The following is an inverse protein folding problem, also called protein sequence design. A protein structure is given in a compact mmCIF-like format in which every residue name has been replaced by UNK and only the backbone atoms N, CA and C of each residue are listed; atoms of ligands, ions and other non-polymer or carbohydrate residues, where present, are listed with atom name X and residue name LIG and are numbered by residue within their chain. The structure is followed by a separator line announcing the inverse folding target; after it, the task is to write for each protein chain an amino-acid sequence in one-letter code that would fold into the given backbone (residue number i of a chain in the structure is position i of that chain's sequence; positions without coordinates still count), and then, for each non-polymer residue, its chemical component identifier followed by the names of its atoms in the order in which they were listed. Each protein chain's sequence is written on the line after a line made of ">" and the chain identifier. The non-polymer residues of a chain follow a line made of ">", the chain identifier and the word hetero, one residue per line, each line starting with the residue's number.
data_IF_819649125055
#
_entry.id   IF_819649125055
#
_cell.length_a   1.000
_cell.length_b   1.000
_cell.length_c   1.000
_cell.angle_alpha   90.00
_cell.angle_beta   90.00
_cell.angle_gamma   90.00
#
_symmetry.space_group_name_H-M   'P 1'
#
loop_
_entity.id
_entity.type
_entity.pdbx_description
1 polymer ?
#
# COMPACT_ATOMS: atom_id res chain seq x y z
N UNK A 1 -60.95 -47.38 -14.02
CA UNK A 1 -59.79 -46.21 -14.01
C UNK A 1 -60.10 -44.96 -13.42
N UNK A 2 -60.25 -45.32 -12.16
CA UNK A 2 -60.17 -43.93 -11.00
C UNK A 2 -58.88 -43.54 -10.41
N UNK A 3 -58.39 -42.19 -10.92
CA UNK A 3 -57.74 -41.42 -9.89
C UNK A 3 -58.11 -40.13 -10.65
N UNK A 4 -58.92 -38.88 -10.01
CA UNK A 4 -58.82 -38.36 -9.18
C UNK A 4 -57.90 -36.64 -8.86
N UNK A 5 -58.45 -35.47 -9.20
CA UNK A 5 -57.89 -34.40 -9.04
C UNK A 5 -58.23 -34.28 -7.42
N UNK A 6 -56.66 -33.59 -7.15
CA UNK A 6 -56.45 -32.37 -6.14
C UNK A 6 -55.21 -32.24 -5.94
N UNK A 7 -55.04 -30.97 -5.52
CA UNK A 7 -53.70 -30.36 -4.87
C UNK A 7 -52.56 -29.88 -5.67
N UNK A 8 -52.55 -28.55 -6.53
CA UNK A 8 -52.35 -27.39 -5.98
C UNK A 8 -51.23 -27.29 -5.09
N UNK A 9 -49.77 -26.19 -5.83
CA UNK A 9 -49.11 -25.37 -4.90
C UNK A 9 -48.02 -26.32 -4.67
N UNK A 10 -46.52 -26.18 -5.90
CA UNK A 10 -45.41 -26.86 -5.74
C UNK A 10 -44.91 -26.32 -6.46
N UNK A 11 -44.64 -25.40 -7.55
CA UNK A 11 -44.03 -25.08 -8.41
C UNK A 11 -43.71 -23.49 -9.17
N UNK A 12 -44.04 -22.65 -8.09
CA UNK A 12 -43.20 -21.57 -8.21
C UNK A 12 -42.75 -21.02 -7.06
N UNK A 13 -41.78 -21.40 -6.51
CA UNK A 13 -40.46 -21.37 -5.38
C UNK A 13 -39.50 -21.66 -5.85
N UNK A 14 -38.98 -21.94 -7.10
CA UNK A 14 -37.42 -22.70 -7.29
C UNK A 14 -36.96 -21.29 -8.92
N UNK A 15 -37.17 -20.50 -9.01
CA UNK A 15 -36.18 -19.57 -9.84
C UNK A 15 -36.13 -18.31 -9.53
N UNK A 16 -35.99 -18.39 -7.73
CA UNK A 16 -35.21 -17.60 -7.17
C UNK A 16 -33.95 -17.62 -6.51
N UNK A 17 -33.16 -18.56 -6.91
CA UNK A 17 -32.03 -18.91 -6.20
C UNK A 17 -30.42 -19.18 -6.81
N UNK A 18 -30.16 -18.30 -6.78
CA UNK A 18 -28.71 -18.37 -7.66
C UNK A 18 -28.52 -17.30 -8.99
N UNK A 19 -28.72 -16.02 -8.47
CA UNK A 19 -28.00 -15.11 -9.23
C UNK A 19 -27.55 -14.20 -7.68
N UNK A 20 -26.08 -14.58 -7.91
CA UNK A 20 -25.09 -13.44 -7.37
C UNK A 20 -25.40 -12.24 -7.31
N UNK A 21 -26.14 -11.27 -7.15
CA UNK A 21 -26.66 -10.48 -8.02
C UNK A 21 -24.69 -9.37 -7.46
N UNK A 22 -23.66 -9.49 -8.29
CA UNK A 22 -23.13 -8.32 -8.55
C UNK A 22 -23.48 -7.03 -9.28
N UNK A 23 -23.66 -6.14 -8.29
CA UNK A 23 -24.16 -4.77 -8.34
C UNK A 23 -23.29 -4.01 -8.98
N UNK A 24 -22.12 -4.53 -9.84
CA UNK A 24 -21.00 -4.44 -10.28
C UNK A 24 -21.61 -2.66 -11.80
N UNK A 25 -21.77 -1.77 -11.10
CA UNK A 25 -21.81 -0.95 -12.38
C UNK A 25 -20.82 -0.82 -13.22
N UNK A 26 -20.48 -0.60 -14.68
CA UNK A 26 -20.05 -0.41 -15.77
C UNK A 26 -20.49 0.93 -16.36
N UNK A 27 -20.26 2.11 -16.83
CA UNK A 27 -20.36 3.20 -16.73
C UNK A 27 -20.91 3.00 -18.37
N UNK A 28 -20.96 1.92 -19.21
CA UNK A 28 -21.46 1.75 -20.27
C UNK A 28 -22.61 0.97 -20.23
N UNK A 29 -22.92 0.02 -19.23
CA UNK A 29 -23.94 -0.52 -18.86
C UNK A 29 -25.11 0.17 -17.58
N UNK A 30 -25.58 1.82 -18.11
CA UNK A 30 -26.38 2.14 -17.01
C UNK A 30 -27.62 1.97 -17.63
N UNK A 31 -28.54 1.08 -17.56
CA UNK A 31 -29.96 1.28 -16.86
C UNK A 31 -29.84 2.02 -15.91
N UNK A 32 -29.67 3.55 -15.57
CA UNK A 32 -30.02 3.61 -14.17
C UNK A 32 -31.37 2.99 -13.50
N UNK A 33 -30.45 2.04 -12.74
CA UNK A 33 -32.15 1.68 -11.83
C UNK A 33 -32.79 2.80 -11.07
N UNK A 34 -34.24 3.07 -11.28
CA UNK A 34 -34.86 4.60 -11.39
C UNK A 34 -34.94 4.81 -9.47
N UNK A 35 -33.95 4.31 -8.66
CA UNK A 35 -34.04 4.34 -7.56
C UNK A 35 -31.80 4.90 -7.32
N UNK A 36 -31.39 4.94 -8.57
CA UNK A 36 -29.79 4.64 -8.00
C UNK A 36 -29.38 6.03 -7.73
N UNK A 37 -29.88 7.34 -7.63
CA UNK A 37 -29.35 8.33 -7.26
C UNK A 37 -28.62 9.30 -8.42
N UNK A 38 -28.31 8.66 -9.20
CA UNK A 38 -26.82 9.07 -9.81
C UNK A 38 -27.75 9.22 -11.46
N UNK A 39 -27.43 10.89 -12.12
CA UNK A 39 -28.11 11.11 -13.40
C UNK A 39 -26.54 10.83 -14.14
N UNK A 40 -26.27 10.92 -15.89
CA UNK A 40 -25.00 10.51 -15.91
C UNK A 40 -25.48 11.12 -17.37
N UNK A 41 -24.70 11.92 -18.22
CA UNK A 41 -24.12 12.64 -19.07
C UNK A 41 -23.11 12.45 -19.79
N UNK A 42 -23.40 11.94 -21.37
CA UNK A 42 -22.13 11.76 -22.09
C UNK A 42 -22.02 13.01 -22.88
N UNK A 43 -20.25 13.40 -22.49
CA UNK A 43 -19.63 15.00 -23.39
C UNK A 43 -19.30 14.59 -24.87
N UNK A 44 -19.63 15.57 -25.40
CA UNK A 44 -19.31 15.48 -26.61
C UNK A 44 -18.12 15.06 -26.98
N UNK A 45 -17.39 14.47 -26.45
CA UNK A 45 -15.86 14.12 -26.16
C UNK A 45 -15.59 12.91 -25.85
N UNK A 46 -16.64 11.94 -25.47
CA UNK A 46 -16.82 10.48 -25.58
C UNK A 46 -16.49 10.28 -23.71
N UNK A 47 -16.26 11.33 -23.08
CA UNK A 47 -16.35 11.36 -21.77
C UNK A 47 -17.37 11.50 -20.93
N UNK A 48 -17.67 10.93 -19.84
CA UNK A 48 -19.02 10.88 -19.18
C UNK A 48 -18.95 11.82 -17.94
N UNK A 49 -20.54 12.61 -17.63
CA UNK A 49 -20.38 13.36 -16.40
C UNK A 49 -21.61 12.72 -15.28
N UNK A 50 -21.14 11.75 -14.77
CA UNK A 50 -21.82 11.72 -12.88
C UNK A 50 -22.23 12.57 -12.33
N UNK A 51 -23.56 12.86 -11.83
CA UNK A 51 -23.54 13.49 -10.59
C UNK A 51 -24.60 13.25 -9.82
N UNK A 52 -24.44 13.01 -8.33
CA UNK A 52 -25.20 12.84 -7.54
C UNK A 52 -26.71 13.53 -7.31
N UNK A 53 -27.40 12.82 -7.38
CA UNK A 53 -29.15 13.59 -7.44
C UNK A 53 -29.61 13.52 -6.11
N UNK A 54 -29.11 12.48 -5.46
CA UNK A 54 -29.22 12.61 -3.42
C UNK A 54 -28.58 10.74 -3.50
N UNK A 55 -28.86 10.82 -1.78
CA UNK A 55 -27.40 9.84 -0.91
C UNK A 55 -27.87 8.52 -2.09
N UNK A 56 -26.59 8.01 -2.65
CA UNK A 56 -26.56 6.59 -3.65
C UNK A 56 -26.01 5.61 -2.71
N UNK A 57 -26.63 4.53 -2.80
CA UNK A 57 -26.19 3.27 -2.33
C UNK A 57 -25.68 2.24 -3.74
N UNK A 58 -24.67 2.32 -4.28
CA UNK A 58 -24.02 1.60 -5.48
C UNK A 58 -22.64 1.69 -5.69
N UNK A 59 -22.05 1.28 -6.53
CA UNK A 59 -20.49 0.63 -6.83
C UNK A 59 -20.03 1.03 -8.18
N UNK A 60 -19.30 2.36 -7.76
CA UNK A 60 -19.15 3.11 -9.11
C UNK A 60 -17.69 2.04 -9.64
N UNK A 61 -17.72 1.51 -10.88
CA UNK A 61 -16.51 0.91 -11.41
C UNK A 61 -16.28 1.68 -13.23
N UNK A 62 -15.24 2.07 -12.61
CA UNK A 62 -14.57 2.84 -14.16
C UNK A 62 -13.53 2.00 -15.01
N UNK A 63 -13.91 1.43 -15.92
CA UNK A 63 -13.49 0.51 -16.95
C UNK A 63 -12.25 1.11 -17.79
N UNK A 64 -11.06 0.41 -18.31
CA UNK A 64 -10.39 0.30 -19.31
C UNK A 64 -11.57 1.52 -20.48
N UNK A 65 -10.53 2.47 -20.94
CA UNK A 65 -10.81 3.45 -21.64
C UNK A 65 -12.25 4.62 -21.77
N UNK A 66 -12.73 4.33 -20.84
CA UNK A 66 -13.51 5.08 -19.81
C UNK A 66 -12.69 6.42 -19.15
N UNK A 67 -13.65 7.67 -19.35
CA UNK A 67 -12.78 8.61 -18.63
C UNK A 67 -14.18 9.45 -17.95
N UNK A 68 -14.53 9.79 -17.02
CA UNK A 68 -15.83 10.24 -16.18
C UNK A 68 -15.11 11.26 -15.24
N UNK A 69 -16.34 11.87 -14.96
CA UNK A 69 -16.39 12.93 -13.34
C UNK A 69 -17.42 12.66 -12.73
N UNK A 70 -17.15 12.09 -11.54
CA UNK A 70 -18.23 12.01 -10.29
C UNK A 70 -18.23 13.75 -9.61
N UNK A 71 -19.47 14.36 -9.97
CA UNK A 71 -20.06 15.53 -8.76
C UNK A 71 -20.42 15.04 -7.93
N UNK A 72 -20.22 14.92 -6.31
CA UNK A 72 -20.89 14.11 -5.14
C UNK A 72 -22.06 15.04 -5.29
N UNK A 73 -22.23 16.22 -5.27
CA UNK A 73 -22.97 17.71 -5.26
C UNK A 73 -23.89 17.54 -3.90
N UNK A 74 -22.79 17.09 -3.08
CA UNK A 74 -23.51 17.31 -1.61
C UNK A 74 -23.99 15.81 -1.24
N UNK A 75 -24.07 14.90 -2.07
CA UNK A 75 -24.69 13.81 -1.63
C UNK A 75 -23.83 12.72 -1.01
N UNK A 76 -24.31 11.48 -0.48
CA UNK A 76 -23.78 10.50 0.49
C UNK A 76 -23.73 9.29 -0.76
N UNK A 77 -22.41 8.99 -0.88
CA UNK A 77 -22.32 7.73 -1.93
C UNK A 77 -21.73 6.23 -1.00
N UNK A 78 -22.46 5.08 -1.04
CA UNK A 78 -21.47 4.00 -0.16
C UNK A 78 -22.09 2.99 -1.02
N UNK A 79 -20.95 1.97 -0.97
CA UNK A 79 -20.74 0.64 -1.78
C UNK A 79 -22.39 -0.12 -1.55
N UNK A 80 -22.57 -0.30 -2.70
CA UNK A 80 -24.27 -1.48 -2.40
C UNK A 80 -23.56 -3.01 -2.13
N UNK A 81 -22.29 -3.76 -2.97
CA UNK A 81 -22.09 -5.09 -2.90
C UNK A 81 -20.92 -5.11 -1.75
N UNK A 82 -21.01 -5.34 -0.52
CA UNK A 82 -19.91 -6.05 0.75
C UNK A 82 -18.72 -5.97 0.02
N UNK A 83 -18.07 -7.10 -0.89
CA UNK A 83 -17.12 -7.47 -1.38
C UNK A 83 -16.93 -6.50 -2.71
N UNK A 84 -17.31 -5.12 -2.61
CA UNK A 84 -16.93 -4.17 -3.50
C UNK A 84 -16.44 -2.73 -3.20
N UNK A 85 -15.76 -1.99 -3.56
CA UNK A 85 -15.01 -0.72 -3.57
C UNK A 85 -16.74 -0.10 -3.47
N UNK A 86 -16.88 1.47 -2.71
CA UNK A 86 -17.52 2.33 -3.21
C UNK A 86 -17.48 2.85 -5.11
N UNK A 87 -16.05 2.81 -4.73
CA UNK A 87 -15.27 3.40 -6.01
C UNK A 87 -14.31 2.81 -6.26
N UNK A 88 -14.01 1.84 -7.56
CA UNK A 88 -13.32 1.48 -8.44
C UNK A 88 -12.56 1.55 -9.75
N UNK A 89 -11.51 2.35 -10.44
CA UNK A 89 -11.35 2.62 -11.24
C UNK A 89 -9.81 1.52 -11.71
N UNK A 90 -10.62 0.85 -12.91
CA UNK A 90 -9.88 -0.19 -13.51
C UNK A 90 -8.54 0.53 -14.22
N UNK A 91 -7.68 -0.13 -14.80
CA UNK A 91 -6.32 -0.25 -15.87
C UNK A 91 -6.53 0.31 -16.88
N UNK A 92 -6.65 1.23 -16.87
CA UNK A 92 -6.73 2.39 -18.13
C UNK A 92 -8.02 3.04 -18.02
N UNK A 93 -9.09 3.11 -17.61
CA UNK A 93 -9.85 3.76 -16.65
C UNK A 93 -8.89 5.61 -16.19
N UNK A 94 -10.22 6.58 -16.51
CA UNK A 94 -9.66 7.29 -15.68
C UNK A 94 -11.19 8.52 -15.11
N UNK A 95 -10.90 8.65 -13.45
CA UNK A 95 -11.69 9.18 -12.84
C UNK A 95 -11.15 10.57 -12.37
N UNK A 96 -11.80 12.00 -12.51
CA UNK A 96 -11.89 13.05 -11.83
C UNK A 96 -13.49 12.59 -10.49
N UNK A 97 -12.91 13.55 -9.37
CA UNK A 97 -13.96 13.40 -8.18
C UNK A 97 -13.91 14.92 -8.12
N UNK A 98 -15.22 15.85 -8.08
CA UNK A 98 -15.83 16.92 -7.59
C UNK A 98 -17.22 16.75 -6.51
N UNK A 99 -16.99 18.17 -6.05
CA UNK A 99 -18.18 18.13 -4.96
C UNK A 99 -18.98 19.35 -5.42
N UNK A 100 -19.32 19.76 -5.70
CA UNK A 100 -20.39 21.50 -6.23
C UNK A 100 -21.04 21.97 -5.55
N UNK A 101 -21.56 21.23 -3.75
CA UNK A 101 -21.74 21.81 -2.80
C UNK A 101 -21.06 21.94 -2.19
N UNK A 102 -20.00 22.63 -1.84
CA UNK A 102 -18.65 23.06 -1.25
C UNK A 102 -18.43 22.11 0.21
N UNK A 103 -18.60 21.20 -0.33
CA UNK A 103 -17.63 19.88 0.45
C UNK A 103 -18.65 19.11 1.52
N UNK A 104 -19.86 18.88 1.08
CA UNK A 104 -20.45 18.46 1.84
C UNK A 104 -20.70 16.59 1.35
N UNK A 105 -20.33 16.26 0.03
CA UNK A 105 -20.39 15.33 -0.40
C UNK A 105 -19.58 14.15 0.43
N UNK A 106 -20.23 13.09 0.35
CA UNK A 106 -19.43 12.23 1.48
C UNK A 106 -19.57 10.74 0.53
N UNK A 107 -17.91 9.88 0.64
CA UNK A 107 -18.00 8.60 0.24
C UNK A 107 -17.30 7.77 1.20
N UNK A 108 -18.45 6.73 1.69
CA UNK A 108 -17.47 5.74 2.26
C UNK A 108 -17.84 4.50 2.26
N UNK A 109 -17.55 3.24 2.68
CA UNK A 109 -18.33 1.83 2.65
C UNK A 109 -19.11 1.45 3.46
N UNK A 110 -19.84 0.32 3.31
CA UNK A 110 -20.34 -0.51 4.09
C UNK A 110 -20.44 -0.73 5.38
N UNK A 111 -20.60 -1.02 6.94
CA UNK A 111 -20.02 -1.70 8.18
C UNK A 111 -19.50 -3.22 7.35
N UNK A 112 -19.83 -3.94 6.76
CA UNK A 112 -19.28 -5.14 6.46
C UNK A 112 -18.81 -5.51 5.00
N UNK A 113 -18.11 -3.88 4.55
CA UNK A 113 -17.35 -4.24 3.55
C UNK A 113 -16.13 -4.84 3.86
N UNK A 114 -15.64 -5.44 2.65
CA UNK A 114 -14.09 -5.97 2.89
C UNK A 114 -13.07 -5.53 1.93
N UNK A 115 -13.69 -4.31 1.35
CA UNK A 115 -12.64 -3.87 0.82
C UNK A 115 -12.63 -2.23 0.59
N UNK A 116 -11.45 -1.64 0.39
CA UNK A 116 -11.49 -0.16 0.75
C UNK A 116 -12.51 0.87 -0.06
N UNK A 117 -12.70 2.08 0.37
CA UNK A 117 -13.39 2.87 0.30
C UNK A 117 -13.10 3.24 -1.59
N UNK A 118 -12.20 2.96 -1.94
CA UNK A 118 -11.33 3.66 -3.22
C UNK A 118 -10.53 3.02 -3.75
N UNK A 119 -10.56 1.99 -4.73
CA UNK A 119 -9.30 1.26 -5.19
C UNK A 119 -8.93 1.75 -6.29
N UNK A 120 -7.40 2.21 -6.53
CA UNK A 120 -7.20 3.07 -7.88
C UNK A 120 -6.48 1.99 -8.22
N UNK A 121 -6.24 1.56 -10.03
CA UNK A 121 -5.65 0.88 -10.57
C UNK A 121 -5.85 1.80 -12.13
N UNK A 122 -6.40 2.26 -12.39
CA UNK A 122 -5.91 3.81 -13.52
C UNK A 122 -5.50 4.71 -13.06
N UNK A 123 -6.29 5.81 -13.41
CA UNK A 123 -5.90 7.52 -13.02
C UNK A 123 -7.25 7.94 -12.43
N UNK A 124 -6.64 8.52 -10.94
CA UNK A 124 -7.18 8.85 -10.02
C UNK A 124 -7.27 10.68 -9.94
N UNK A 125 -8.07 11.37 -10.33
CA UNK A 125 -7.71 12.53 -9.45
C UNK A 125 -8.90 13.16 -8.60
N UNK A 126 -8.64 13.54 -7.17
CA UNK A 126 -9.82 14.28 -6.77
C UNK A 126 -9.62 15.74 -6.14
N UNK A 127 -10.70 16.13 -6.36
CA UNK A 127 -10.57 17.72 -6.59
C UNK A 127 -11.82 18.00 -4.83
N UNK A 128 -12.36 17.77 -4.53
CA UNK A 128 -12.93 17.76 -3.57
C UNK A 128 -13.91 16.63 -2.86
N UNK A 129 -14.77 16.93 -1.73
CA UNK A 129 -15.44 16.14 -0.91
C UNK A 129 -14.71 15.42 -0.01
N UNK A 130 -15.72 14.60 0.85
CA UNK A 130 -15.32 14.00 2.53
C UNK A 130 -15.29 12.33 1.85
N UNK A 131 -13.92 11.49 2.00
CA UNK A 131 -13.45 10.26 1.97
C UNK A 131 -13.57 9.42 3.43
N UNK A 132 -14.21 8.84 4.05
CA UNK A 132 -14.04 8.20 5.61
C UNK A 132 -14.15 6.77 5.62
N UNK A 133 -13.85 6.05 6.30
CA UNK A 133 -13.80 4.92 6.94
C UNK A 133 -13.31 4.68 8.68
N UNK A 134 -14.93 3.86 9.32
CA UNK A 134 -14.41 3.65 10.17
C UNK A 134 -13.99 1.97 10.72
N UNK A 135 -13.77 1.47 9.22
CA UNK A 135 -13.33 -0.17 9.34
C UNK A 135 -11.26 -0.15 9.32
N UNK A 136 -11.30 -1.31 9.33
CA UNK A 136 -9.29 -1.60 9.40
C UNK A 136 -9.64 -2.06 7.83
N UNK A 137 -9.66 -0.95 7.07
CA UNK A 137 -9.41 -1.13 5.93
C UNK A 137 -9.24 0.64 4.97
N UNK A 138 -8.49 0.72 4.03
CA UNK A 138 -7.73 1.80 3.76
C UNK A 138 -9.77 2.48 3.32
N UNK A 139 -8.91 4.12 3.05
CA UNK A 139 -10.10 4.82 2.62
C UNK A 139 -9.61 4.98 1.20
N UNK A 140 -8.38 5.07 0.68
CA UNK A 140 -7.49 4.90 -0.63
C UNK A 140 -6.67 4.24 -1.12
N UNK A 141 -6.77 2.54 -1.61
CA UNK A 141 -5.72 1.89 -2.19
C UNK A 141 -5.16 2.42 -3.21
N UNK A 142 -4.34 3.55 -3.67
CA UNK A 142 -3.55 3.76 -4.92
C UNK A 142 -2.50 2.46 -5.59
N UNK A 143 -3.08 2.33 -6.43
CA UNK A 143 -2.18 1.56 -7.35
C UNK A 143 -1.41 1.56 -8.30
N UNK A 144 -1.73 2.58 -8.78
CA UNK A 144 -1.54 3.47 -10.20
C UNK A 144 -1.16 4.96 -10.04
N UNK A 145 -1.78 5.87 -10.75
CA UNK A 145 -1.62 7.19 -11.09
C UNK A 145 -3.10 7.92 -9.91
N UNK A 146 -2.15 9.05 -9.19
CA UNK A 146 -3.12 9.53 -8.29
C UNK A 146 -2.84 11.00 -8.32
N UNK A 147 -3.51 12.31 -8.12
CA UNK A 147 -3.88 13.55 -7.61
C UNK A 147 -4.62 13.68 -7.23
N UNK A 148 -4.59 14.72 -5.84
CA UNK A 148 -4.94 14.90 -4.94
C UNK A 148 -4.87 16.64 -4.90
N UNK A 149 -5.89 17.42 -5.05
CA UNK A 149 -5.97 19.03 -4.71
C UNK A 149 -6.83 19.46 -3.83
N UNK A 150 -7.52 18.66 -3.35
CA UNK A 150 -8.33 19.17 -2.33
C UNK A 150 -9.42 18.18 -1.75
N UNK A 151 -9.99 17.99 -1.00
CA UNK A 151 -11.15 16.95 0.04
C UNK A 151 -10.55 16.75 1.51
N UNK A 152 -11.36 16.03 1.89
CA UNK A 152 -11.36 15.96 3.63
C UNK A 152 -11.23 14.29 3.50
N UNK A 153 -10.03 13.99 4.34
CA UNK A 153 -9.95 12.57 4.04
C UNK A 153 -10.33 12.05 6.09
N UNK A 154 -10.69 10.78 5.93
CA UNK A 154 -10.52 10.20 7.81
C UNK A 154 -11.00 9.08 7.79
N UNK A 155 -9.70 8.22 8.41
CA UNK A 155 -9.67 7.18 9.06
C UNK A 155 -9.51 6.43 10.32
N UNK A 156 -10.58 6.01 11.31
CA UNK A 156 -10.80 5.82 12.50
C UNK A 156 -9.72 4.55 13.00
N UNK A 157 -9.61 3.74 11.46
CA UNK A 157 -8.81 2.66 11.57
C UNK A 157 -7.82 2.49 12.60
N UNK A 158 -7.38 1.15 13.35
CA UNK A 158 -6.34 1.42 13.80
C UNK A 158 -5.19 0.16 13.46
N UNK A 159 -5.58 -0.51 12.64
CA UNK A 159 -4.77 -1.93 11.61
C UNK A 159 -4.09 -1.03 10.57
N UNK A 160 -4.62 -0.40 9.54
CA UNK A 160 -4.04 0.03 8.59
C UNK A 160 -4.12 1.96 8.53
N UNK A 161 -3.15 2.34 6.87
CA UNK A 161 -2.87 3.31 7.05
C UNK A 161 -4.28 4.09 6.19
N UNK A 162 -4.78 5.34 6.09
CA UNK A 162 -5.94 6.29 5.56
C UNK A 162 -5.70 5.94 3.94
N UNK A 163 -4.16 6.60 3.67
CA UNK A 163 -4.13 6.62 2.11
C UNK A 163 -2.85 5.03 2.10
N UNK A 164 -3.10 3.93 1.01
CA UNK A 164 -1.84 3.10 0.82
C UNK A 164 -1.44 3.53 -0.46
N UNK A 165 -0.19 4.00 -0.88
CA UNK A 165 0.15 4.38 -2.08
C UNK A 165 0.98 2.58 -2.30
N UNK A 166 0.40 1.86 -3.31
CA UNK A 166 1.19 0.33 -3.16
C UNK A 166 1.13 -0.33 -4.31
N UNK A 167 1.94 -1.13 -4.66
CA UNK A 167 2.64 -1.98 -5.80
C UNK A 167 1.68 -2.93 -5.37
N UNK A 168 0.46 -3.69 -5.86
CA UNK A 168 -0.35 -5.02 -5.41
C UNK A 168 -1.02 -6.10 -6.05
N UNK A 169 -1.59 -5.49 -7.06
CA UNK A 169 -1.77 -6.24 -8.28
C UNK A 169 -1.17 -6.53 -9.22
N UNK A 170 -0.51 -5.56 -9.76
CA UNK A 170 0.20 -5.72 -10.44
C UNK A 170 1.40 -4.76 -10.06
N UNK A 171 2.61 -5.92 -10.62
CA UNK A 171 4.09 -5.84 -9.80
C UNK A 171 4.90 -5.10 -10.85
N UNK A 172 4.04 -4.57 -12.13
CA UNK A 172 4.81 -3.88 -13.87
C UNK A 172 3.86 -2.24 -13.28
N UNK A 173 3.66 -2.12 -12.60
CA UNK A 173 3.44 -0.85 -12.03
C UNK A 173 3.81 0.07 -11.22
N UNK A 174 4.55 1.07 -10.96
CA UNK A 174 4.91 2.31 -10.23
C UNK A 174 4.00 3.19 -9.81
N UNK A 175 3.72 2.91 -8.61
CA UNK A 175 2.53 3.68 -7.78
C UNK A 175 2.81 5.00 -8.13
N UNK A 176 2.02 6.07 -7.90
CA UNK A 176 1.75 7.35 -8.17
C UNK A 176 1.34 8.40 -7.50
N UNK A 177 1.52 9.44 -6.31
CA UNK A 177 -0.10 10.16 -5.83
C UNK A 177 0.79 11.62 -5.68
N UNK A 178 0.68 12.39 -6.32
CA UNK A 178 1.07 13.52 -5.96
C UNK A 178 -0.28 14.35 -5.07
N UNK A 179 0.03 15.47 -3.91
CA UNK A 179 -0.98 15.52 -3.14
C UNK A 179 -0.47 17.38 -3.37
N UNK A 180 -1.41 18.14 -3.24
CA UNK A 180 -1.31 19.83 -3.14
C UNK A 180 -2.26 20.26 -2.45
N UNK A 181 -2.41 19.37 -1.89
CA UNK A 181 -4.25 19.95 -0.93
C UNK A 181 -5.21 18.57 -0.46
N UNK A 182 -5.77 19.40 0.16
CA UNK A 182 -6.58 18.55 1.38
C UNK A 182 -6.37 18.25 2.88
N UNK A 183 -7.27 18.24 3.44
CA UNK A 183 -6.82 17.61 5.07
C UNK A 183 -7.01 16.14 5.45
N UNK A 184 -6.15 15.60 6.08
CA UNK A 184 -5.95 14.02 6.38
C UNK A 184 -6.32 13.66 7.51
N UNK A 185 -6.93 12.90 8.37
CA UNK A 185 -7.01 12.94 9.34
C UNK A 185 -7.40 11.44 9.85
N UNK A 186 -6.09 10.38 10.46
CA UNK A 186 -5.61 9.46 10.53
C UNK A 186 -5.50 9.14 12.08
N UNK A 187 -6.19 7.93 12.63
CA UNK A 187 -5.68 7.07 13.95
C UNK A 187 -3.71 6.50 13.38
N UNK A 188 -4.38 5.88 12.43
CA UNK A 188 -2.87 5.74 11.96
C UNK A 188 -2.42 6.06 10.93
N UNK A 189 -1.23 5.78 9.89
CA UNK A 189 -0.67 6.65 9.53
C UNK A 189 -1.55 7.14 8.71
N UNK A 190 -1.35 8.61 8.14
CA UNK A 190 -2.22 9.13 7.11
C UNK A 190 -1.65 8.84 5.59
N UNK A 191 -0.43 8.92 5.25
CA UNK A 191 -0.10 8.40 4.36
C UNK A 191 0.88 7.29 4.16
N UNK A 192 1.03 6.28 3.72
CA UNK A 192 1.49 5.15 3.72
C UNK A 192 2.33 5.23 2.20
N UNK A 193 3.46 5.45 1.73
CA UNK A 193 4.02 5.20 0.71
C UNK A 193 4.95 3.80 0.88
N UNK A 194 4.34 2.77 0.04
CA UNK A 194 5.21 1.43 -0.27
C UNK A 194 6.64 1.29 -0.59
N UNK A 195 7.16 0.43 -1.24
CA UNK A 195 8.29 -0.23 -1.75
C UNK A 195 7.62 -0.44 -2.93
N UNK A 196 8.63 0.53 -4.13
CA UNK A 196 8.66 0.62 -5.55
C UNK A 196 7.40 1.77 -5.84
N UNK A 197 7.16 2.36 -4.70
CA UNK A 197 5.85 3.66 -5.47
C UNK A 197 6.70 4.98 -5.04
N UNK A 198 6.27 5.93 -5.54
CA UNK A 198 6.20 7.57 -5.88
C UNK A 198 5.30 8.25 -5.61
N UNK A 199 5.97 9.15 -4.26
CA UNK A 199 5.14 10.01 -3.77
C UNK A 199 5.25 11.70 -3.58
N UNK A 200 4.47 12.79 -4.34
CA UNK A 200 4.84 14.29 -4.02
C UNK A 200 3.64 14.93 -3.72
N UNK A 201 4.59 15.56 -2.52
CA UNK A 201 4.18 16.07 -1.34
C UNK A 201 4.47 17.75 -1.83
N UNK A 202 2.79 18.56 -2.09
CA UNK A 202 3.59 19.96 -2.66
C UNK A 202 2.51 21.11 -1.67
N UNK A 203 1.70 20.36 -0.74
CA UNK A 203 0.67 21.29 0.36
C UNK A 203 -0.58 19.83 0.59
N UNK A 204 -1.40 20.77 1.68
CA UNK A 204 -1.93 19.82 2.49
C UNK A 204 -2.04 19.09 3.75
N UNK A 205 -3.05 18.91 4.39
CA UNK A 205 -2.70 18.97 5.98
C UNK A 205 -2.85 17.54 6.24
N UNK A 206 -1.58 16.95 6.93
CA UNK A 206 -2.05 15.45 7.32
C UNK A 206 -1.63 15.30 9.15
N UNK A 207 -2.25 14.86 9.78
CA UNK A 207 -2.88 14.44 10.89
C UNK A 207 -2.49 12.98 11.14
N UNK A 208 -1.45 12.90 11.49
CA UNK A 208 -2.12 11.52 12.62
C UNK A 208 -1.98 11.21 13.76
N UNK A 209 -2.40 10.25 14.12
CA UNK A 209 -2.81 10.16 16.40
C UNK A 209 -1.46 9.14 16.56
N UNK A 210 -1.47 8.17 16.03
CA UNK A 210 -0.76 6.98 16.68
C UNK A 210 0.52 6.51 16.08
N UNK A 211 0.65 6.64 14.42
CA UNK A 211 2.12 6.78 13.98
C UNK A 211 2.36 7.55 12.85
N UNK A 212 2.80 8.11 12.03
CA UNK A 212 3.18 9.13 11.18
C UNK A 212 2.77 9.61 9.96
N UNK A 213 2.51 10.69 9.99
CA UNK A 213 1.57 11.31 8.97
C UNK A 213 2.42 11.15 7.25
N UNK A 214 3.38 10.98 7.19
CA UNK A 214 4.28 9.77 5.80
C UNK A 214 4.83 8.46 7.11
N UNK A 215 4.65 7.76 6.07
CA UNK A 215 5.35 6.14 6.43
C UNK A 215 5.87 6.36 5.03
N UNK A 216 7.00 6.21 4.96
CA UNK A 216 7.82 6.35 3.65
C UNK A 216 8.81 5.17 3.62
N UNK A 217 8.59 3.99 2.49
CA UNK A 217 9.56 3.01 2.14
C UNK A 217 9.48 2.69 0.71
N UNK A 218 9.76 3.46 -0.15
CA UNK A 218 9.52 4.24 -1.63
C UNK A 218 9.97 5.18 -2.01
N UNK A 219 9.95 6.15 -2.86
CA UNK A 219 10.32 7.54 -2.88
C UNK A 219 9.56 8.64 -2.89
N UNK A 220 10.23 9.33 -1.90
CA UNK A 220 9.00 10.47 -1.37
C UNK A 220 10.06 11.89 -1.99
N UNK A 221 8.97 12.83 -2.07
CA UNK A 221 9.01 14.40 -2.05
C UNK A 221 8.39 15.27 -1.69
N UNK A 222 8.76 15.86 -0.24
CA UNK A 222 7.70 16.64 0.51
C UNK A 222 8.76 18.13 0.51
N UNK A 223 7.89 18.97 -0.53
CA UNK A 223 8.12 19.92 -1.27
C UNK A 223 6.73 21.34 -0.20
N UNK A 224 6.54 20.87 0.79
CA UNK A 224 5.20 21.77 1.40
C UNK A 224 4.18 20.94 2.05
N UNK A 225 3.65 21.54 2.40
CA UNK A 225 1.74 21.05 3.91
C UNK A 225 2.31 20.98 4.81
N UNK A 226 1.63 20.69 5.77
CA UNK A 226 1.71 20.33 7.67
C UNK A 226 1.73 18.86 7.52
N UNK A 227 2.65 18.08 8.09
CA UNK A 227 2.62 16.81 8.67
C UNK A 227 2.97 17.04 10.38
N UNK A 228 1.71 16.26 10.85
CA UNK A 228 1.84 16.49 12.14
C UNK A 228 1.38 14.60 12.40
N UNK A 229 2.23 14.39 13.67
CA UNK A 229 1.95 13.26 14.53
C UNK A 229 1.91 13.29 15.69
N UNK A 230 0.60 13.35 16.29
CA UNK A 230 0.92 13.23 17.87
C UNK A 230 1.28 12.63 18.55
N UNK A 231 1.60 11.25 18.65
CA UNK A 231 1.69 10.06 19.31
C UNK A 231 3.77 10.14 19.18
N UNK A 232 3.94 10.43 18.35
CA UNK A 232 5.44 9.91 17.06
C UNK A 232 6.22 10.91 16.55
N UNK A 233 6.66 10.63 15.70
CA UNK A 233 7.65 11.35 14.75
C UNK A 233 6.62 11.81 14.00
N UNK A 234 6.69 12.89 12.99
CA UNK A 234 5.88 13.24 11.72
C UNK A 234 6.25 12.36 10.31
N UNK A 235 7.75 11.95 10.44
CA UNK A 235 8.15 10.64 9.52
C UNK A 235 8.77 10.16 9.38
N UNK A 236 8.47 8.68 9.12
CA UNK A 236 9.42 7.49 9.55
C UNK A 236 9.85 7.25 7.42
N UNK A 237 11.39 7.65 7.65
CA UNK A 237 11.35 6.70 6.75
C UNK A 237 12.75 5.68 6.71
N UNK A 238 11.95 4.78 5.88
CA UNK A 238 12.45 3.50 5.65
C UNK A 238 13.04 3.06 4.66
N UNK A 239 14.63 2.27 5.17
CA UNK A 239 15.34 1.72 4.47
C UNK A 239 15.56 0.50 4.85
N UNK A 240 16.67 -0.31 3.19
CA UNK A 240 17.12 -1.55 3.45
C UNK A 240 18.75 -1.23 3.51
N UNK A 241 19.68 -1.46 4.85
CA UNK A 241 20.80 -1.56 4.55
C UNK A 241 21.41 -2.43 3.50
N UNK A 242 20.38 -3.54 3.42
CA UNK A 242 21.76 -4.54 2.46
C UNK A 242 21.33 -4.36 1.02
N UNK A 243 20.95 -3.28 0.65
CA UNK A 243 20.50 -2.67 -0.64
C UNK A 243 20.61 -1.36 -0.89
N UNK A 244 21.10 -1.17 -1.92
CA UNK A 244 21.46 0.35 -2.27
C UNK A 244 20.54 1.32 -3.00
N UNK A 245 19.86 1.98 -2.81
CA UNK A 245 18.62 2.86 -3.48
C UNK A 245 16.93 2.45 -3.42
N UNK A 246 16.90 1.61 -2.67
CA UNK A 246 15.45 1.18 -2.52
C UNK A 246 14.21 2.54 -2.27
N UNK A 247 14.78 3.02 -1.65
CA UNK A 247 13.86 4.22 -1.05
C UNK A 247 14.53 5.80 -1.02
N UNK A 248 13.70 6.42 -1.06
CA UNK A 248 14.52 7.75 -0.82
C UNK A 248 13.56 8.93 -0.28
N UNK A 249 14.28 10.24 0.52
CA UNK A 249 13.70 10.68 0.98
C UNK A 249 13.57 12.26 0.86
N UNK A 250 12.59 13.18 0.10
CA UNK A 250 13.78 14.69 0.14
C UNK A 250 12.14 15.45 1.30
N UNK A 251 13.03 16.24 1.54
CA UNK A 251 12.22 17.41 2.39
C UNK A 251 12.69 18.60 1.97
N UNK A 252 11.87 19.53 1.52
CA UNK A 252 12.21 21.32 1.48
C UNK A 252 11.02 21.59 1.40
N UNK A 253 10.65 22.76 2.57
CA UNK A 253 9.37 23.91 2.78
C UNK A 253 8.37 22.94 2.96
N UNK A 254 8.20 21.78 3.85
CA UNK A 254 6.79 21.49 4.72
C UNK A 254 7.27 21.85 6.27
N UNK A 255 6.25 21.64 6.89
CA UNK A 255 5.87 21.80 8.39
C UNK A 255 6.07 20.49 9.06
N UNK A 256 6.79 20.03 9.60
CA UNK A 256 6.80 18.70 10.53
C UNK A 256 6.67 19.20 11.90
N UNK A 257 5.35 18.50 12.64
CA UNK A 257 5.02 18.53 13.85
C UNK A 257 4.92 16.96 14.45
N UNK A 258 5.85 17.20 15.80
CA UNK A 258 6.12 15.29 16.33
C UNK A 258 5.80 15.76 17.71
N UNK A 259 5.24 14.62 18.17
CA UNK A 259 5.39 14.38 19.28
C UNK A 259 6.93 15.36 20.40
N UNK A 260 6.13 16.10 21.42
CA UNK A 260 7.02 17.01 22.20
C UNK A 260 8.54 15.91 22.48
N UNK A 261 9.51 16.31 22.67
CA UNK A 261 10.45 15.48 22.69
C UNK A 261 11.36 14.37 21.95
N UNK A 262 10.36 14.31 20.37
CA UNK A 262 10.20 13.30 19.44
C UNK A 262 11.27 14.28 18.35
N UNK A 263 12.12 13.54 17.84
CA UNK A 263 12.63 14.12 16.38
C UNK A 263 11.69 14.14 15.27
N UNK A 264 11.76 14.96 14.72
CA UNK A 264 10.84 15.66 13.21
C UNK A 264 10.82 13.68 12.28
N UNK A 265 11.88 13.03 12.09
CA UNK A 265 12.56 12.47 11.32
C UNK A 265 13.11 10.88 12.33
N UNK A 266 11.74 9.57 12.05
CA UNK A 266 12.78 8.63 12.29
C UNK A 266 13.36 7.50 11.32
N UNK A 267 14.32 6.89 11.45
CA UNK A 267 14.83 6.00 10.43
C UNK A 267 14.46 4.33 10.95
N UNK A 268 13.52 3.69 9.89
CA UNK A 268 13.29 2.12 10.82
C UNK A 268 14.67 1.31 9.30
N UNK A 269 15.19 0.39 9.87
CA UNK A 269 15.83 -0.80 8.79
C UNK A 269 14.63 -1.67 8.65
N UNK A 270 14.30 -1.59 7.16
CA UNK A 270 13.00 -3.07 7.33
C UNK A 270 14.48 -4.18 7.47
N UNK A 271 15.49 -4.08 7.04
CA UNK A 271 16.29 -5.61 6.90
C UNK A 271 16.92 -6.17 8.35
N UNK A 272 17.04 -4.64 9.08
CA UNK A 272 17.05 -5.88 10.58
C UNK A 272 15.90 -5.17 11.73
N UNK A 273 14.82 -4.94 10.98
CA UNK A 273 13.47 -4.67 11.72
C UNK A 273 13.25 -3.88 12.95
N UNK A 274 14.05 -3.27 12.78
CA UNK A 274 14.32 -2.01 14.06
C UNK A 274 14.56 -0.29 13.88
N UNK A 275 13.98 0.62 14.49
CA UNK A 275 14.60 1.66 14.88
C UNK A 275 16.05 1.81 14.54
N UNK A 276 16.99 2.32 13.59
CA UNK A 276 18.17 2.74 13.97
C UNK A 276 18.37 4.53 13.62
N UNK A 277 17.17 5.16 14.25
CA UNK A 277 17.30 6.98 14.09
C UNK A 277 19.17 7.05 14.73
N UNK A 278 18.90 6.51 15.53
CA UNK A 278 20.30 6.76 17.04
C UNK A 278 21.53 6.79 16.12
N UNK A 279 21.59 5.61 14.95
CA UNK A 279 22.69 4.41 14.70
C UNK A 279 23.06 5.78 13.26
N UNK A 280 22.41 6.67 12.73
CA UNK A 280 22.59 7.71 12.01
C UNK A 280 23.10 9.07 12.37
N UNK A 281 23.90 9.86 11.67
CA UNK A 281 24.08 11.37 11.48
C UNK A 281 22.43 11.44 10.04
N UNK A 282 21.86 12.28 10.34
CA UNK A 282 20.68 12.50 9.37
C UNK A 282 21.59 14.19 9.16
N UNK A 283 21.36 14.42 7.48
CA UNK A 283 21.80 15.85 7.16
C UNK A 283 20.31 16.07 5.98
N UNK A 284 20.22 17.25 5.95
CA UNK A 284 19.55 17.75 4.53
C UNK A 284 20.10 18.50 3.38
N UNK A 285 20.25 18.00 2.36
CA UNK A 285 21.56 18.83 1.25
C UNK A 285 20.56 19.82 0.75
N UNK A 286 21.63 20.65 0.08
CA UNK A 286 21.09 22.12 -0.80
C UNK A 286 19.68 21.69 -1.68
N UNK A 287 19.59 20.15 -1.94
CA UNK A 287 18.12 19.86 -2.84
C UNK A 287 17.28 19.20 -1.81
N UNK A 288 17.31 19.34 -0.83
CA UNK A 288 16.40 19.01 0.35
C UNK A 288 16.53 17.59 0.34
N UNK A 289 17.81 16.43 -0.05
CA UNK A 289 17.61 15.69 0.13
C UNK A 289 17.96 14.55 1.62
N UNK A 290 17.09 13.80 1.76
CA UNK A 290 17.86 13.66 3.10
C UNK A 290 19.07 12.11 3.06
N UNK A 291 20.18 13.14 3.71
CA UNK A 291 20.98 11.94 3.88
C UNK A 291 21.75 11.48 5.20
N UNK A 292 21.77 10.19 4.84
CA UNK A 292 22.15 9.08 6.68
C UNK A 292 23.50 9.16 6.10
N UNK A 293 24.50 9.20 7.30
CA UNK A 293 25.50 8.68 7.83
C UNK A 293 25.43 8.15 8.45
N UNK A 294 26.12 6.69 8.71
CA UNK A 294 26.35 5.60 9.35
C UNK A 294 27.06 6.75 10.57
N UNK A 295 26.74 6.43 11.91
CA UNK A 295 27.58 6.93 12.94
C UNK A 295 29.17 6.01 13.24
N UNK A 296 30.17 6.13 12.68
CA UNK A 296 30.82 4.66 12.92
C UNK A 296 31.26 4.55 14.55
N UNK A 297 30.88 2.91 15.20
CA UNK A 297 31.06 2.63 16.82
C UNK A 297 32.59 3.09 16.25
N UNK A 298 33.51 3.30 17.28
CA UNK A 298 34.47 3.36 17.49
C UNK A 298 34.66 1.87 18.00
N UNK A 299 35.32 1.07 17.14
CA UNK A 299 36.07 -0.23 17.61
C UNK A 299 36.82 -0.32 18.22
N UNK A 300 37.05 0.24 20.29
CA UNK A 300 37.88 0.01 21.01
C UNK A 300 38.33 -1.69 21.11
N UNK A 301 38.90 -1.97 19.90
CA UNK A 301 39.86 -2.97 20.09
C UNK A 301 40.39 -3.20 21.44
N UNK A 302 39.65 -3.44 22.48
CA UNK A 302 40.23 -3.88 23.81
C UNK A 302 41.48 -4.79 23.71
N UNK A 303 42.66 -4.11 23.34
CA UNK A 303 44.08 -5.22 23.67
C UNK A 303 43.78 -5.72 24.54
N UNK A 304 43.59 -6.75 24.59
CA UNK A 304 43.53 -7.92 26.26
C UNK A 304 45.29 -7.96 26.18
N UNK A 305 46.01 -7.12 27.12
CA UNK A 305 47.27 -7.45 27.55
C UNK A 305 47.88 -8.40 27.90
N UNK A 306 48.61 -9.33 26.81
CA UNK A 306 48.58 -10.70 26.97
C UNK A 306 50.38 -10.75 27.97
N UNK A 307 50.00 -10.56 29.22
CA UNK A 307 50.99 -10.71 29.98
C UNK A 307 51.61 -12.02 29.89
N UNK A 308 53.46 -11.80 29.73
CA UNK A 308 54.42 -12.29 29.34
C UNK A 308 54.46 -13.26 30.53
N UNK A 309 54.11 -14.87 30.43
CA UNK A 309 54.88 -15.80 31.23
C UNK A 309 55.93 -16.69 30.76
N UNK A 310 56.99 -16.94 31.47
CA UNK A 310 58.32 -17.66 30.80
C UNK A 310 58.50 -18.79 30.67
N UNK A 311 58.23 -19.36 29.55
CA UNK A 311 58.82 -20.74 29.71
C UNK A 311 59.63 -21.12 30.12
N UNK A 312 59.69 -22.72 30.69
CA UNK A 312 60.59 -23.56 30.92
C UNK A 312 60.66 -24.87 30.03
N UNK A 313 61.84 -25.01 29.67
CA UNK A 313 62.66 -25.80 28.88
C UNK A 313 62.14 -26.96 29.29
N UNK A 314 61.85 -28.17 28.16
CA UNK A 314 62.65 -29.51 27.71
C UNK A 314 62.36 -30.33 26.81
N UNK A 315 62.70 -31.11 25.98
CA UNK A 315 63.67 -31.42 24.55
C UNK A 315 62.99 -31.99 23.68
N UNK A 316 63.56 -31.46 22.46
CA UNK A 316 63.86 -32.19 21.00
C UNK A 316 63.24 -33.09 20.37
N UNK A 317 62.66 -33.29 19.47
CA UNK A 317 63.84 -33.19 18.15
C UNK A 317 63.04 -33.27 16.95
N UNK A 318 64.21 -33.17 15.95
CA UNK A 318 64.16 -33.26 14.36
C UNK A 318 62.83 -33.23 13.26
N UNK A 319 62.79 -32.86 12.57
CA UNK A 319 63.07 -32.04 11.60
C UNK A 319 62.65 -31.56 10.05
N UNK A 320 62.17 -30.53 9.93
CA UNK A 320 62.81 -30.16 8.50
C UNK A 320 61.85 -30.50 7.04
N UNK A 321 61.05 -30.09 6.79
CA UNK A 321 61.23 -29.57 4.91
C UNK A 321 59.65 -30.35 4.11
N UNK A 322 59.20 -29.51 3.40
CA UNK A 322 59.22 -29.56 1.79
C UNK A 322 57.86 -30.15 1.49
N UNK A 323 56.94 -29.05 0.89
CA UNK A 323 55.48 -28.92 -0.06
C UNK A 323 55.64 -30.61 -1.00
N UNK A 324 54.35 -30.83 -1.83
CA UNK A 324 54.23 -31.25 -2.85
C UNK A 324 53.55 -32.83 -2.28
N UNK A 325 51.79 -32.42 -2.57
CA UNK A 325 51.15 -33.17 -4.14
C UNK A 325 50.59 -34.42 -4.44
N UNK A 326 49.67 -34.41 -4.83
CA UNK A 326 48.89 -35.51 -5.57
C UNK A 326 48.80 -37.19 -5.17
N UNK A 327 47.69 -37.76 -5.34
CA UNK A 327 47.51 -39.29 -5.57
C UNK A 327 46.50 -39.25 -4.66
N UNK A 328 45.30 -39.75 -4.70
CA UNK A 328 44.35 -40.53 -6.04
C UNK A 328 44.47 -42.20 -6.10
N UNK A 329 44.11 -42.85 -5.25
CA UNK A 329 43.42 -44.11 -5.60
C UNK A 329 42.06 -44.65 -4.64
N UNK A 330 41.13 -45.27 -5.05
CA UNK A 330 40.20 -46.01 -4.61
C UNK A 330 40.20 -47.38 -3.83
N UNK A 331 39.76 -47.95 -2.80
CA UNK A 331 39.39 -49.22 -3.42
C UNK A 331 38.28 -49.79 -2.27
N UNK A 332 37.03 -49.97 -2.55
CA UNK A 332 36.45 -51.40 -1.54
C UNK A 332 36.29 -51.33 -0.47
N UNK A 333 35.20 -52.14 0.37
CA UNK A 333 33.84 -52.84 -0.49
C UNK A 333 33.47 -52.96 1.08
N UNK A 334 31.86 -52.94 0.45
CA UNK A 334 30.44 -53.58 1.46
C UNK A 334 29.28 -52.65 1.12
N UNK A 335 28.50 -53.52 0.59
CA UNK A 335 27.37 -54.32 -0.05
C UNK A 335 26.60 -54.31 1.34
N UNK A 336 25.37 -54.07 1.00
CA UNK A 336 24.50 -54.62 -0.60
C UNK A 336 22.98 -54.29 0.48
N UNK A 337 22.31 -54.17 -0.77
CA UNK A 337 20.72 -53.86 -0.45
C UNK A 337 19.95 -52.69 -1.38
N UNK A 338 20.35 -52.32 -2.49
CA UNK A 338 19.96 -53.14 -3.68
C UNK A 338 18.15 -53.25 -3.37
N UNK A 339 17.23 -53.15 -4.57
CA UNK A 339 16.92 -53.16 -5.57
C UNK A 339 16.19 -51.54 -5.77
N UNK A 340 16.35 -50.54 -6.77
CA UNK A 340 16.18 -50.99 -8.14
C UNK A 340 15.16 -51.39 -8.83
N UNK A 341 14.58 -50.90 -9.74
CA UNK A 341 14.40 -50.96 -11.14
C UNK A 341 13.61 -49.60 -11.65
N UNK A 342 13.20 -48.79 -12.04
CA UNK A 342 13.83 -48.24 -14.02
C UNK A 342 12.29 -48.57 -14.40
N UNK A 343 11.67 -47.56 -15.25
CA UNK A 343 11.76 -46.48 -15.87
C UNK A 343 11.71 -46.91 -17.38
N UNK A 344 11.06 -46.91 -18.03
CA UNK A 344 10.62 -45.57 -19.77
C UNK A 344 9.30 -46.05 -19.84
N UNK A 345 8.87 -44.96 -20.24
CA UNK A 345 9.40 -44.16 -21.91
C UNK A 345 8.33 -44.94 -22.60
N UNK A 346 7.20 -44.69 -23.56
CA UNK A 346 7.56 -44.34 -25.12
C UNK A 346 6.19 -44.48 -25.39
N UNK A 347 5.17 -43.46 -25.64
CA UNK A 347 4.30 -43.59 -27.00
C UNK A 347 3.56 -44.82 -27.36
N UNK A 348 1.84 -44.23 -26.41
CA UNK A 348 1.10 -44.30 -28.32
C UNK A 348 0.21 -42.70 -27.72
#
# INVERSE_FOLDING_TARGET
>A
MKKLKLLAFAFIAFLFAGFIRVNAIHIDELIPYPESNIEVEEQDDGSYLLTLTDDATLDIIIQNGEVATLDLNGHKLVNFTPACEAIKVEKGGTLTITDSSNGNGVVTQRDDSTYSVITNLGTLNIKAGTFKTDSDLYVIRNEANMTISGGNFVSTSNKTSLVGNIQYVDKNVTPRLTVSGGNFEANQDALKNYENSIVNITGGEFTSKDAFALDNSGYASVTGGELTSVNNAAVRFQIDSTKENESSLKINGATLNSKEGVSDLTIYDKALSKNVTDDYNTTIDENGNVILKEKKEDVTTTTVATTTQKAEENPKTSDNVLTFLILGIASLIGVCGSSIIIKKKMNA
#
